data_IF_150026151049
#
_entry.id   IF_150026151049
#
_cell.length_a   1.000
_cell.length_b   1.000
_cell.length_c   1.000
_cell.angle_alpha   90.00
_cell.angle_beta   90.00
_cell.angle_gamma   90.00
#
_symmetry.space_group_name_H-M   'P 1'
#
loop_
_entity.id
_entity.type
_entity.pdbx_description
1 polymer ?
#
# COMPACT_ATOMS: atom_id res chain seq x y z
N UNK A 1 4.78 3.59 19.33
CA UNK A 1 6.31 3.11 19.95
C UNK A 1 7.13 3.41 18.70
N UNK A 2 6.88 2.91 17.41
CA UNK A 2 7.86 3.07 16.10
C UNK A 2 7.16 3.79 15.06
N UNK A 3 6.11 4.05 15.08
CA UNK A 3 5.03 5.09 14.19
C UNK A 3 6.38 6.57 14.04
N UNK A 4 6.38 6.93 12.48
CA UNK A 4 7.14 8.28 11.81
C UNK A 4 6.56 9.37 12.42
N UNK A 5 5.41 9.44 12.59
CA UNK A 5 4.62 10.94 12.89
C UNK A 5 5.03 10.75 14.62
N UNK A 6 5.54 9.99 15.74
CA UNK A 6 5.94 10.43 16.55
C UNK A 6 7.37 10.36 17.30
N UNK A 7 8.34 10.81 16.20
CA UNK A 7 9.99 10.59 16.36
C UNK A 7 9.86 12.20 17.54
N UNK A 8 9.11 13.49 17.63
CA UNK A 8 9.32 13.94 18.48
C UNK A 8 9.08 13.64 19.78
N UNK A 9 7.49 12.99 19.50
CA UNK A 9 7.35 12.41 21.31
C UNK A 9 8.16 11.71 22.03
N UNK A 10 9.32 10.86 20.94
CA UNK A 10 10.21 10.11 21.86
C UNK A 10 11.39 11.03 21.90
N UNK A 11 11.52 12.07 21.24
CA UNK A 11 12.83 12.72 21.78
C UNK A 11 12.73 13.03 23.12
N UNK A 12 11.46 14.10 22.80
CA UNK A 12 10.91 14.68 23.83
C UNK A 12 10.78 13.78 25.37
N UNK A 13 10.38 12.56 25.27
CA UNK A 13 10.38 11.32 26.35
C UNK A 13 11.58 11.26 27.02
N UNK A 14 12.45 10.91 26.29
CA UNK A 14 14.26 11.08 26.43
C UNK A 14 14.76 11.96 26.67
N UNK A 15 14.26 12.83 26.77
CA UNK A 15 15.04 14.23 27.60
C UNK A 15 14.51 14.63 28.63
N UNK A 16 13.08 14.06 28.91
CA UNK A 16 12.69 14.58 30.82
C UNK A 16 12.97 13.41 31.32
N UNK A 17 13.20 12.28 30.77
CA UNK A 17 13.47 11.08 31.38
C UNK A 17 14.70 10.20 31.54
N UNK A 18 15.51 9.67 32.17
CA UNK A 18 17.15 9.34 32.71
C UNK A 18 16.96 7.67 32.30
N UNK A 19 15.35 7.19 32.42
CA UNK A 19 15.49 5.58 32.25
C UNK A 19 14.18 5.33 31.96
N UNK A 20 14.05 4.75 30.62
CA UNK A 20 12.34 3.89 30.01
C UNK A 20 12.36 3.05 30.09
N UNK A 21 11.28 1.97 30.83
CA UNK A 21 10.74 0.16 30.37
C UNK A 21 9.89 0.46 29.61
N UNK A 22 9.32 -0.07 28.59
CA UNK A 22 8.88 -0.82 27.68
C UNK A 22 8.65 -1.92 28.20
N UNK A 23 6.79 -2.39 28.66
CA UNK A 23 6.23 -3.50 28.33
C UNK A 23 5.48 -3.65 27.57
N UNK A 24 6.04 -4.45 26.13
CA UNK A 24 4.72 -4.06 25.22
C UNK A 24 3.93 -5.46 25.31
N UNK A 25 2.86 -5.34 25.20
CA UNK A 25 1.20 -6.36 25.54
C UNK A 25 1.03 -6.61 23.97
N UNK A 26 1.17 -5.97 23.11
CA UNK A 26 0.58 -5.97 21.29
C UNK A 26 -0.86 -5.91 21.80
N UNK A 27 -1.88 -6.69 20.82
CA UNK A 27 -2.90 -6.76 20.70
C UNK A 27 -3.37 -6.16 19.45
N UNK A 28 -2.44 -6.40 18.47
CA UNK A 28 -3.23 -5.83 17.35
C UNK A 28 -4.28 -5.92 16.61
N UNK A 29 -5.47 -5.68 16.48
CA UNK A 29 -6.81 -6.43 15.92
C UNK A 29 -7.07 -5.94 14.79
N UNK A 30 -6.41 -4.46 13.99
CA UNK A 30 -6.67 -3.74 12.86
C UNK A 30 -5.98 -4.50 11.76
N UNK A 31 -4.97 -4.92 12.21
CA UNK A 31 -3.91 -5.27 11.37
C UNK A 31 -4.37 -7.26 11.05
N UNK A 32 -3.35 -7.80 9.85
CA UNK A 32 -3.84 -8.70 9.02
C UNK A 32 -2.38 -10.22 10.48
N UNK A 33 -2.22 -10.02 10.58
CA UNK A 33 -1.25 -10.61 12.16
C UNK A 33 -1.99 -10.26 13.49
N UNK A 34 -3.53 -10.39 13.71
CA UNK A 34 -4.30 -10.50 14.98
C UNK A 34 -3.80 -11.02 16.18
N UNK A 35 -3.38 -10.27 17.38
CA UNK A 35 -3.23 -10.84 18.20
C UNK A 35 -4.17 -10.26 19.67
N UNK A 36 -4.94 -11.51 20.38
CA UNK A 36 -5.48 -10.69 21.59
C UNK A 36 -4.69 -9.81 22.30
N UNK A 37 -5.79 -8.88 22.60
CA UNK A 37 -5.22 -7.88 23.54
C UNK A 37 -5.93 -7.96 24.84
N UNK A 38 -5.16 -7.28 25.95
CA UNK A 38 -5.26 -7.36 27.21
C UNK A 38 -6.85 -6.62 27.82
N UNK A 39 -7.23 -5.47 26.90
CA UNK A 39 -8.35 -4.99 27.05
C UNK A 39 -9.37 -5.49 26.01
N UNK A 40 -10.40 -5.34 25.49
CA UNK A 40 -11.49 -5.04 24.66
C UNK A 40 -11.30 -3.90 23.81
N UNK A 41 -10.36 -4.18 23.11
CA UNK A 41 -9.84 -2.82 22.33
C UNK A 41 -8.74 -3.65 20.95
N UNK A 42 -8.91 -2.78 19.48
CA UNK A 42 -8.63 -3.53 18.50
C UNK A 42 -6.86 -2.63 18.28
N UNK A 43 -6.22 -1.25 19.37
CA UNK A 43 -5.24 -0.63 19.63
C UNK A 43 -4.11 -1.59 20.46
N UNK A 44 -2.85 -2.17 20.28
CA UNK A 44 -1.79 -2.39 20.53
C UNK A 44 -1.69 -1.61 21.89
N UNK A 45 -1.58 -2.11 23.22
CA UNK A 45 -1.23 -1.68 24.26
C UNK A 45 0.21 -2.46 24.79
N UNK A 46 0.63 -1.62 25.25
CA UNK A 46 2.06 -0.93 26.19
C UNK A 46 2.15 -0.41 27.65
N UNK A 47 2.75 -1.10 28.34
CA UNK A 47 2.98 -0.46 29.85
C UNK A 47 4.36 0.40 29.74
N UNK A 48 4.49 1.99 29.89
CA UNK A 48 5.45 2.50 29.79
C UNK A 48 5.54 3.04 31.25
N UNK A 49 6.92 2.92 31.70
CA UNK A 49 7.91 3.40 32.66
C UNK A 49 8.82 4.61 32.57
N UNK A 50 8.01 5.58 32.71
CA UNK A 50 9.52 6.70 33.11
C UNK A 50 9.90 6.96 34.06
N UNK A 51 11.48 7.04 34.27
CA UNK A 51 11.94 7.44 35.09
C UNK A 51 13.18 8.56 34.96
N UNK A 52 12.78 9.27 36.37
CA UNK A 52 14.07 10.71 36.31
C UNK A 52 14.30 11.00 37.66
N UNK A 53 15.65 11.48 37.52
CA UNK A 53 16.19 11.62 38.50
C UNK A 53 16.15 12.88 38.89
N UNK A 54 16.26 13.22 40.38
CA UNK A 54 16.04 14.84 41.06
C UNK A 54 17.15 15.67 40.24
N UNK A 55 18.13 15.02 39.96
CA UNK A 55 19.28 15.69 38.89
C UNK A 55 19.18 15.36 37.79
N UNK A 56 18.45 15.75 37.09
CA UNK A 56 18.63 15.00 35.49
C UNK A 56 19.02 15.73 34.34
N UNK A 57 20.02 15.52 33.47
CA UNK A 57 20.48 16.14 32.22
C UNK A 57 19.56 15.70 31.21
N UNK A 58 19.58 17.54 30.35
CA UNK A 58 18.52 16.90 28.96
C UNK A 58 19.34 16.56 28.32
N UNK A 59 20.43 17.01 28.22
CA UNK A 59 21.59 16.74 26.83
C UNK A 59 21.77 15.22 27.00
N UNK A 60 21.38 14.47 27.83
CA UNK A 60 21.46 12.73 27.69
C UNK A 60 20.09 12.44 27.43
N UNK A 61 20.23 11.04 26.55
CA UNK A 61 18.81 10.66 25.92
C UNK A 61 18.68 9.79 26.79
N UNK A 62 17.38 9.67 27.42
CA UNK A 62 17.24 8.23 28.08
C UNK A 62 17.64 6.88 27.61
N UNK A 63 17.93 6.29 28.59
CA UNK A 63 18.26 4.45 28.49
C UNK A 63 17.06 4.03 28.30
N UNK A 64 16.33 3.14 26.86
CA UNK A 64 15.46 2.07 26.90
C UNK A 64 15.70 0.91 26.85
N UNK A 65 14.67 0.43 28.22
CA UNK A 65 14.90 -1.19 28.09
C UNK A 65 13.04 -1.57 27.36
N UNK A 66 13.71 -2.69 26.87
CA UNK A 66 11.91 -2.92 26.07
C UNK A 66 12.39 -4.61 26.26
N UNK A 67 10.74 -5.39 26.31
CA UNK A 67 10.58 -6.61 26.63
C UNK A 67 9.22 -6.60 26.17
N UNK A 68 9.26 -8.08 25.51
CA UNK A 68 7.51 -8.03 24.37
C UNK A 68 7.12 -9.41 25.16
N UNK A 69 6.00 -9.08 25.78
CA UNK A 69 4.92 -10.29 26.43
C UNK A 69 3.78 -10.93 25.15
N UNK A 70 3.95 -11.92 24.76
CA UNK A 70 3.19 -13.02 24.23
C UNK A 70 2.32 -13.62 24.58
N UNK A 71 1.46 -14.28 23.97
CA UNK A 71 0.19 -15.17 24.15
C UNK A 71 -1.34 -14.56 24.35
N UNK A 72 -2.32 -15.29 24.45
CA UNK A 72 -3.09 -15.23 24.41
C UNK A 72 -3.48 -14.01 25.80
N UNK A 73 -4.65 -12.98 25.88
CA UNK A 73 -5.14 -12.28 26.85
C UNK A 73 -4.72 -12.74 28.27
N UNK A 74 -5.44 -14.15 28.74
CA UNK A 74 -4.68 -14.73 30.40
C UNK A 74 -3.83 -14.94 29.90
N UNK A 75 -2.89 -15.81 29.34
CA UNK A 75 -1.67 -15.65 29.68
C UNK A 75 -0.38 -14.22 29.72
N UNK A 76 -1.04 -13.32 28.98
CA UNK A 76 -0.37 -12.04 29.29
C UNK A 76 -1.03 -11.36 30.62
N UNK A 77 -1.82 -11.98 31.37
CA UNK A 77 -2.94 -11.10 32.58
C UNK A 77 -1.84 -11.75 33.81
N UNK A 78 -1.50 -13.19 33.64
CA UNK A 78 -0.93 -14.13 34.50
C UNK A 78 0.78 -13.96 34.68
N UNK A 79 1.09 -13.54 33.65
CA UNK A 79 2.93 -13.35 33.34
C UNK A 79 2.98 -12.33 34.25
N UNK A 80 2.09 -10.92 33.59
CA UNK A 80 1.79 -10.20 34.46
C UNK A 80 2.20 -9.57 35.66
N UNK A 81 1.36 -10.58 36.53
CA UNK A 81 0.93 -10.22 37.92
C UNK A 81 2.04 -11.45 38.86
N UNK A 82 3.19 -12.12 37.58
CA UNK A 82 4.28 -12.43 38.22
C UNK A 82 5.48 -11.63 38.17
N UNK A 83 5.06 -9.98 38.04
CA UNK A 83 6.33 -9.42 37.56
C UNK A 83 6.41 -8.32 38.87
N UNK A 84 7.39 -8.66 39.64
CA UNK A 84 7.22 -8.07 41.15
C UNK A 84 8.49 -6.96 40.95
N UNK A 85 9.74 -7.38 40.49
CA UNK A 85 11.11 -6.52 39.79
C UNK A 85 11.38 -6.47 38.72
N UNK A 86 11.60 -5.28 38.24
CA UNK A 86 12.40 -5.23 37.14
C UNK A 86 13.73 -5.86 36.36
N UNK A 87 13.99 -6.21 37.97
CA UNK A 87 15.38 -7.09 37.36
C UNK A 87 15.24 -8.70 36.93
N UNK A 88 14.17 -9.01 37.48
CA UNK A 88 13.64 -10.51 37.17
C UNK A 88 13.62 -10.30 35.70
N UNK A 89 13.42 -9.23 34.73
CA UNK A 89 12.62 -9.52 33.60
C UNK A 89 13.86 -9.76 32.37
N UNK A 90 14.03 -10.33 31.29
CA UNK A 90 14.96 -10.10 30.37
C UNK A 90 15.04 -8.83 29.29
N UNK A 91 15.22 -8.10 29.79
CA UNK A 91 15.52 -6.66 29.06
C UNK A 91 16.23 -6.75 27.85
N UNK A 92 15.60 -6.40 26.67
CA UNK A 92 16.59 -6.12 25.60
C UNK A 92 17.07 -4.59 25.35
N UNK A 93 18.07 -4.15 25.70
CA UNK A 93 18.90 -3.24 24.89
C UNK A 93 17.79 -2.44 23.47
N UNK A 94 17.62 -1.59 23.69
CA UNK A 94 17.40 -0.75 22.22
C UNK A 94 18.28 0.31 21.93
N UNK A 95 18.10 0.76 20.71
CA UNK A 95 19.10 1.85 20.19
C UNK A 95 18.55 3.13 20.96
N UNK A 96 19.62 3.97 21.30
CA UNK A 96 19.44 5.38 22.37
C UNK A 96 19.54 6.82 21.13
N UNK A 97 19.31 6.56 20.40
CA UNK A 97 19.48 8.18 19.29
C UNK A 97 18.02 8.54 20.03
N UNK A 98 18.40 10.03 19.81
CA UNK A 98 17.10 10.80 20.37
C UNK A 98 15.95 10.31 19.51
N UNK A 99 15.70 10.08 18.14
CA UNK A 99 14.51 9.89 17.73
C UNK A 99 14.31 8.52 17.24
N UNK A 100 15.08 7.73 17.35
CA UNK A 100 15.01 6.32 17.83
C UNK A 100 13.69 5.55 18.51
N UNK A 101 13.21 4.44 17.80
CA UNK A 101 11.92 4.10 18.19
C UNK A 101 12.32 3.62 19.38
N UNK A 102 10.98 3.21 19.95
CA UNK A 102 11.18 2.87 21.24
C UNK A 102 10.86 1.01 21.24
N UNK A 103 11.37 0.14 20.31
CA UNK A 103 10.80 -0.95 20.17
C UNK A 103 11.94 -1.35 19.11
N UNK A 104 12.59 -2.68 19.85
CA UNK A 104 13.95 -3.39 18.98
C UNK A 104 13.62 -3.03 17.50
N UNK A 105 14.76 -2.68 16.72
CA UNK A 105 14.29 -2.77 15.27
C UNK A 105 14.79 -4.13 15.24
N UNK A 106 13.70 -5.31 14.48
CA UNK A 106 14.34 -6.31 14.03
C UNK A 106 15.71 -6.74 13.05
N UNK A 107 16.36 -7.57 13.17
CA UNK A 107 17.68 -7.96 12.41
C UNK A 107 17.58 -9.20 11.65
N UNK A 108 17.11 -9.01 10.82
CA UNK A 108 16.95 -10.34 10.17
C UNK A 108 17.62 -10.34 8.29
N UNK A 109 18.05 -10.92 7.33
CA UNK A 109 18.39 -10.65 6.11
C UNK A 109 17.66 -9.37 5.73
N UNK A 110 16.38 -10.00 5.67
CA UNK A 110 15.64 -8.84 4.85
C UNK A 110 15.88 -7.41 5.15
N UNK A 111 16.14 -7.29 6.46
CA UNK A 111 16.45 -5.65 6.84
C UNK A 111 18.11 -5.05 6.16
N UNK A 112 18.53 -6.33 5.84
CA UNK A 112 19.87 -5.52 4.96
C UNK A 112 19.50 -5.43 3.61
N UNK A 113 18.30 -5.79 3.19
CA UNK A 113 17.78 -5.26 1.42
C UNK A 113 17.09 -3.96 1.45
N UNK A 114 17.80 -3.66 -0.05
CA UNK A 114 17.62 -2.26 -0.52
C UNK A 114 16.04 -2.23 -0.45
N UNK A 115 15.81 -0.68 0.08
CA UNK A 115 13.82 -1.08 0.38
C UNK A 115 13.62 -1.23 -1.04
N UNK A 116 12.29 -1.11 -1.71
CA UNK A 116 11.83 -0.87 -3.51
C UNK A 116 11.53 0.80 -3.37
N UNK A 117 10.88 1.15 -2.48
CA UNK A 117 10.97 2.96 -2.84
C UNK A 117 12.13 3.21 -2.66
N UNK A 118 13.53 2.49 -2.55
CA UNK A 118 14.74 3.14 -2.90
C UNK A 118 15.61 2.86 -4.22
N UNK A 119 14.43 1.88 -4.47
CA UNK A 119 14.90 1.28 -6.17
C UNK A 119 14.17 2.26 -7.12
N UNK A 120 12.34 2.48 -6.68
CA UNK A 120 11.83 3.40 -7.28
C UNK A 120 11.57 4.47 -6.99
N UNK A 121 12.63 5.41 -7.38
CA UNK A 121 12.82 6.73 -6.46
C UNK A 121 11.14 7.43 -6.76
N UNK A 122 10.57 7.10 -8.00
CA UNK A 122 8.93 7.82 -8.31
C UNK A 122 7.92 7.12 -8.06
N UNK A 123 7.17 6.93 -7.05
CA UNK A 123 6.27 6.52 -6.79
C UNK A 123 4.39 7.28 -6.78
N UNK A 124 3.34 6.70 -7.39
CA UNK A 124 2.24 7.35 -7.30
C UNK A 124 0.76 6.27 -6.63
N UNK A 125 -0.08 6.82 -6.64
CA UNK A 125 -1.53 6.34 -6.25
C UNK A 125 -1.73 5.66 -7.94
N UNK A 126 -2.59 4.72 -8.25
CA UNK A 126 -3.69 4.79 -9.71
C UNK A 126 -4.20 5.92 -9.75
N UNK A 127 -4.82 5.97 -10.85
CA UNK A 127 -5.74 6.85 -11.57
C UNK A 127 -7.32 6.07 -10.73
N UNK A 128 -7.61 7.66 -10.11
CA UNK A 128 -9.41 7.68 -9.56
C UNK A 128 -10.72 8.00 -10.16
N UNK A 129 -11.15 7.08 -10.86
CA UNK A 129 -12.45 7.87 -11.25
C UNK A 129 -13.71 8.11 -10.44
N UNK A 130 -14.20 7.58 -9.20
CA UNK A 130 -14.83 7.53 -8.00
C UNK A 130 -16.62 7.66 -9.11
N UNK A 131 -16.17 7.05 -9.98
CA UNK A 131 -17.77 6.79 -11.01
C UNK A 131 -17.28 5.40 -11.85
N UNK A 132 -18.06 4.77 -12.03
CA UNK A 132 -17.92 3.37 -12.27
C UNK A 132 -18.03 3.21 -13.98
N UNK A 133 -19.16 3.70 -14.05
CA UNK A 133 -19.67 3.89 -15.56
C UNK A 133 -18.77 4.49 -16.80
N UNK A 134 -17.54 4.95 -16.65
CA UNK A 134 -16.49 5.73 -17.63
C UNK A 134 -15.41 4.64 -17.51
N UNK A 135 -15.76 3.27 -17.03
CA UNK A 135 -15.06 2.38 -17.64
C UNK A 135 -16.04 1.43 -17.94
N UNK A 136 -15.60 1.07 -19.01
CA UNK A 136 -16.11 -0.24 -19.63
C UNK A 136 -15.41 -1.65 -20.47
N UNK A 137 -16.48 -2.35 -20.81
CA UNK A 137 -15.56 -3.46 -21.65
C UNK A 137 -15.34 -3.43 -22.89
N UNK A 138 -16.06 -2.65 -23.58
CA UNK A 138 -15.96 -2.17 -24.80
C UNK A 138 -15.82 -0.89 -25.02
N UNK A 139 -15.22 0.19 -25.95
CA UNK A 139 -15.40 1.48 -26.36
C UNK A 139 -16.96 1.79 -26.47
N UNK A 140 -17.72 0.73 -27.72
CA UNK A 140 -19.29 1.22 -27.66
C UNK A 140 -20.14 1.43 -26.72
N UNK A 141 -19.67 0.62 -25.57
CA UNK A 141 -20.12 0.91 -24.22
C UNK A 141 -20.23 2.41 -23.85
N UNK A 142 -19.14 2.85 -23.50
CA UNK A 142 -18.75 4.36 -23.12
C UNK A 142 -19.01 5.12 -24.21
N UNK A 143 -19.73 5.46 -25.54
CA UNK A 143 -19.44 6.06 -26.25
C UNK A 143 -21.17 5.98 -26.34
N UNK A 144 -21.78 5.07 -26.05
CA UNK A 144 -23.23 4.90 -25.69
C UNK A 144 -23.75 5.62 -23.91
N UNK A 145 -22.81 4.96 -23.18
CA UNK A 145 -23.13 6.09 -21.92
C UNK A 145 -22.47 7.30 -22.24
N UNK A 146 -21.52 7.92 -22.48
CA UNK A 146 -21.40 9.56 -22.97
C UNK A 146 -22.35 9.91 -23.64
N UNK A 147 -23.14 9.44 -24.59
CA UNK A 147 -24.32 9.84 -25.53
C UNK A 147 -24.99 9.86 -24.21
N UNK A 148 -26.14 9.04 -23.89
CA UNK A 148 -26.92 9.13 -22.72
C UNK A 148 -26.40 9.99 -21.09
N UNK A 149 -25.30 10.35 -20.88
CA UNK A 149 -25.18 11.98 -20.07
C UNK A 149 -25.65 13.20 -20.74
N UNK A 150 -24.99 12.52 -22.17
CA UNK A 150 -25.87 14.41 -22.85
C UNK A 150 -26.82 14.18 -22.82
N UNK A 151 -27.74 12.64 -23.42
CA UNK A 151 -29.08 13.14 -23.39
C UNK A 151 -30.01 13.51 -22.45
N UNK A 152 -29.43 13.10 -21.21
CA UNK A 152 -30.17 13.09 -19.72
C UNK A 152 -30.20 14.74 -19.47
N UNK A 153 -31.85 15.10 -19.12
CA UNK A 153 -32.22 16.20 -17.91
C UNK A 153 -31.53 16.33 -17.17
N UNK A 154 -30.95 15.63 -16.47
CA UNK A 154 -30.49 15.53 -15.13
C UNK A 154 -28.99 15.42 -15.39
N UNK A 155 -27.90 15.72 -15.80
CA UNK A 155 -27.00 15.28 -15.99
C UNK A 155 -25.88 15.06 -14.78
N UNK A 156 -25.98 15.84 -14.37
CA UNK A 156 -25.14 16.03 -12.63
C UNK A 156 -25.62 14.51 -11.52
N UNK A 157 -26.81 13.97 -11.80
CA UNK A 157 -27.00 13.12 -11.45
C UNK A 157 -26.88 11.45 -12.37
N UNK A 158 -26.26 11.80 -13.66
CA UNK A 158 -26.16 10.94 -14.54
C UNK A 158 -24.84 10.90 -14.56
N UNK A 159 -24.03 11.69 -14.56
CA UNK A 159 -22.30 11.86 -14.30
C UNK A 159 -22.14 11.30 -13.18
N UNK A 160 -22.23 11.58 -11.85
CA UNK A 160 -22.57 10.91 -10.50
C UNK A 160 -21.24 11.93 -9.94
N UNK A 161 -22.02 13.24 -9.90
CA UNK A 161 -20.98 14.26 -9.68
C UNK A 161 -20.11 13.53 -7.83
N UNK A 162 -18.89 14.42 -7.84
CA UNK A 162 -18.55 14.68 -6.53
C UNK A 162 -18.11 16.08 -6.59
N UNK A 163 -17.88 15.94 -5.05
CA UNK A 163 -17.33 17.77 -4.29
C UNK A 163 -15.80 18.01 -5.40
N UNK A 164 -15.38 17.32 -6.35
CA UNK A 164 -13.56 17.63 -6.91
C UNK A 164 -14.17 17.67 -8.57
N UNK A 165 -15.41 16.96 -9.27
CA UNK A 165 -16.15 16.81 -10.78
C UNK A 165 -17.55 17.19 -10.54
N UNK A 166 -17.71 18.50 -11.25
CA UNK A 166 -19.40 18.85 -11.25
C UNK A 166 -19.52 18.82 -13.11
N UNK A 167 -20.46 19.51 -13.42
CA UNK A 167 -21.21 19.78 -14.86
C UNK A 167 -21.04 20.31 -15.35
N UNK A 168 -20.42 21.88 -14.41
CA UNK A 168 -19.83 23.30 -14.60
C UNK A 168 -18.81 23.55 -14.41
N UNK A 169 -17.94 22.45 -14.36
CA UNK A 169 -16.37 22.73 -14.13
C UNK A 169 -15.86 22.47 -15.32
N UNK A 170 -14.84 23.33 -15.86
CA UNK A 170 -14.41 23.19 -17.31
C UNK A 170 -13.08 22.13 -16.68
N UNK A 171 -12.05 21.85 -17.57
CA UNK A 171 -10.77 20.81 -16.96
C UNK A 171 -10.65 20.80 -18.02
N UNK A 172 -8.26 21.03 -17.66
CA UNK A 172 -7.38 20.64 -19.23
C UNK A 172 -7.73 18.95 -19.34
N UNK A 173 -7.73 18.76 -20.89
CA UNK A 173 -7.59 17.29 -21.60
C UNK A 173 -6.09 17.03 -20.89
N UNK A 174 -6.44 15.54 -20.76
CA UNK A 174 -5.89 14.91 -20.07
C UNK A 174 -3.97 14.35 -20.62
N UNK A 175 -4.76 14.10 -22.33
CA UNK A 175 -3.37 13.84 -23.31
C UNK A 175 -2.61 15.64 -23.59
N UNK A 176 -3.77 16.26 -23.58
CA UNK A 176 -2.97 17.63 -24.33
C UNK A 176 -3.32 18.85 -22.90
N UNK A 177 -2.86 18.94 -21.82
CA UNK A 177 -3.08 19.48 -20.85
C UNK A 177 -2.86 21.01 -21.14
N UNK A 178 -2.55 21.94 -22.17
CA UNK A 178 -2.56 22.79 -22.50
C UNK A 178 -4.02 23.50 -23.64
N UNK A 179 -4.65 22.52 -23.46
CA UNK A 179 -6.46 22.51 -24.40
C UNK A 179 -7.44 22.46 -22.97
N UNK A 180 -8.42 23.22 -22.99
CA UNK A 180 -9.23 23.63 -21.85
C UNK A 180 -10.67 22.72 -22.63
N UNK A 181 -11.19 21.76 -21.69
CA UNK A 181 -12.50 21.17 -22.28
C UNK A 181 -13.21 22.13 -21.35
N UNK A 182 -14.70 22.51 -22.47
CA UNK A 182 -15.32 23.42 -22.21
C UNK A 182 -16.30 22.48 -20.71
N UNK A 183 -17.07 22.82 -19.97
CA UNK A 183 -17.86 22.27 -18.73
C UNK A 183 -18.88 21.12 -19.97
N UNK A 184 -19.33 20.02 -18.99
CA UNK A 184 -20.28 19.07 -19.61
C UNK A 184 -21.40 19.77 -19.70
N UNK A 185 -21.93 20.86 -18.83
CA UNK A 185 -23.20 21.06 -19.14
C UNK A 185 -23.50 22.16 -20.07
N UNK A 186 -22.39 22.58 -20.77
CA UNK A 186 -22.33 23.63 -21.99
C UNK A 186 -22.72 22.71 -23.69
N UNK A 187 -21.96 21.50 -23.11
CA UNK A 187 -22.13 20.73 -24.15
C UNK A 187 -23.58 20.07 -24.91
N UNK A 188 -23.76 20.01 -26.49
CA UNK A 188 -25.15 19.78 -26.98
C UNK A 188 -24.51 18.27 -27.75
N UNK A 189 -24.07 18.17 -28.35
CA UNK A 189 -23.40 16.56 -29.31
C UNK A 189 -22.55 16.75 -29.43
N UNK A 190 -21.68 17.12 -28.84
CA UNK A 190 -19.79 17.22 -28.69
C UNK A 190 -19.69 15.31 -28.68
N UNK A 191 -18.91 15.05 -29.47
CA UNK A 191 -18.01 14.06 -29.47
C UNK A 191 -16.95 14.10 -28.00
N UNK A 192 -17.18 12.26 -27.65
CA UNK A 192 -16.67 12.21 -25.95
C UNK A 192 -15.04 12.36 -26.72
N UNK A 193 -14.26 12.26 -25.36
CA UNK A 193 -12.69 13.01 -25.41
C UNK A 193 -12.18 10.87 -25.33
N UNK A 194 -10.75 10.65 -26.12
CA UNK A 194 -10.34 9.59 -26.33
C UNK A 194 -10.72 8.55 -25.41
N UNK A 195 -10.93 7.30 -26.08
CA UNK A 195 -11.32 6.00 -25.36
C UNK A 195 -9.69 5.50 -25.25
N UNK A 196 -9.45 4.70 -24.31
CA UNK A 196 -8.28 3.85 -23.94
C UNK A 196 -8.48 2.80 -23.37
N UNK A 197 -7.39 1.96 -23.52
CA UNK A 197 -7.33 0.53 -22.99
C UNK A 197 -6.84 1.34 -21.07
N UNK A 198 -7.23 0.33 -20.05
CA UNK A 198 -7.17 0.62 -19.03
C UNK A 198 -6.81 -0.60 -17.79
N UNK A 199 -5.89 -0.80 -17.18
CA UNK A 199 -5.59 -1.33 -16.15
C UNK A 199 -6.43 -1.25 -15.03
N UNK A 200 -7.73 -2.19 -15.30
CA UNK A 200 -8.73 -1.83 -13.94
C UNK A 200 -8.46 -2.75 -12.93
N UNK A 201 -8.12 -3.75 -12.78
CA UNK A 201 -7.52 -4.59 -12.13
C UNK A 201 -6.80 -5.38 -12.50
N UNK A 202 -5.98 -6.26 -11.71
CA UNK A 202 -4.89 -7.41 -12.21
C UNK A 202 -5.16 -8.17 -12.96
N UNK A 203 -4.54 -7.95 -14.07
CA UNK A 203 -5.20 -8.96 -15.32
C UNK A 203 -6.41 -9.01 -15.90
N UNK A 204 -6.90 -7.89 -15.59
CA UNK A 204 -7.94 -7.20 -15.92
C UNK A 204 -7.89 -6.28 -16.88
N UNK A 205 -7.58 -6.17 -18.31
CA UNK A 205 -7.89 -4.49 -19.23
C UNK A 205 -9.45 -4.50 -19.51
N UNK A 206 -9.70 -3.09 -18.81
CA UNK A 206 -10.89 -2.41 -19.73
C UNK A 206 -10.84 -1.46 -20.22
N UNK A 207 -11.91 -0.66 -20.69
CA UNK A 207 -11.54 0.80 -21.72
C UNK A 207 -11.68 1.83 -21.08
N UNK A 208 -11.25 2.99 -20.84
CA UNK A 208 -11.65 4.04 -19.88
C UNK A 208 -11.51 4.95 -20.81
N UNK A 209 -12.95 5.77 -20.77
CA UNK A 209 -13.17 7.39 -21.12
C UNK A 209 -12.52 8.36 -20.34
N UNK A 210 -11.75 8.45 -21.84
CA UNK A 210 -10.01 9.20 -21.11
C UNK A 210 -10.38 10.79 -20.95
N UNK A 211 -11.60 11.38 -20.06
CA UNK A 211 -12.26 12.66 -20.16
C UNK A 211 -11.64 13.14 -18.29
N UNK A 212 -10.96 14.29 -18.62
CA UNK A 212 -10.82 14.94 -17.20
C UNK A 212 -11.78 15.09 -16.47
N UNK A 213 -12.65 15.48 -17.01
CA UNK A 213 -13.84 16.19 -16.15
C UNK A 213 -14.42 15.16 -15.60
N UNK A 214 -14.38 13.79 -15.87
CA UNK A 214 -15.03 12.64 -15.60
C UNK A 214 -13.95 11.86 -14.57
N UNK A 215 -12.78 12.53 -14.38
CA UNK A 215 -11.71 11.89 -13.14
C UNK A 215 -11.53 12.57 -12.33
N UNK A 216 -11.94 11.89 -11.13
CA UNK A 216 -11.67 13.17 -9.77
C UNK A 216 -10.59 13.43 -9.64
N UNK A 217 -9.49 12.18 -9.76
CA UNK A 217 -8.06 11.83 -9.25
C UNK A 217 -7.17 11.55 -10.30
N UNK A 218 -6.70 12.21 -11.79
CA UNK A 218 -6.61 11.76 -12.80
C UNK A 218 -4.94 11.31 -12.58
N UNK A 219 -4.24 11.83 -11.74
CA UNK A 219 -2.56 11.75 -11.52
C UNK A 219 -1.92 11.99 -12.72
N UNK A 220 -2.20 13.44 -13.01
CA UNK A 220 -1.50 13.61 -14.55
C UNK A 220 -0.06 12.98 -14.93
N UNK A 221 0.68 12.82 -14.20
CA UNK A 221 2.01 12.38 -14.66
C UNK A 221 2.26 11.54 -14.85
N UNK A 222 1.18 10.68 -14.63
CA UNK A 222 0.76 8.94 -15.18
C UNK A 222 0.50 8.76 -16.64
N UNK A 223 -0.09 9.87 -17.12
CA UNK A 223 -1.01 10.30 -18.56
C UNK A 223 0.15 11.17 -19.26
N UNK A 224 0.92 12.00 -18.64
CA UNK A 224 2.30 12.57 -19.53
C UNK A 224 3.46 11.93 -19.58
N UNK A 225 3.67 10.61 -18.92
CA UNK A 225 4.44 9.81 -19.27
C UNK A 225 4.27 8.09 -19.91
N UNK A 226 3.01 8.32 -20.21
CA UNK A 226 2.21 6.88 -20.97
C UNK A 226 2.64 6.92 -22.13
N UNK A 227 2.56 5.64 -22.43
CA UNK A 227 3.07 5.39 -24.01
C UNK A 227 3.02 3.56 -24.46
N UNK A 228 3.27 3.12 -25.86
CA UNK A 228 2.75 1.66 -25.26
C UNK A 228 4.13 1.12 -24.67
N UNK A 229 5.48 1.77 -24.13
CA UNK A 229 6.51 0.91 -24.20
C UNK A 229 6.64 0.83 -22.65
N UNK A 230 5.18 2.11 -22.23
CA UNK A 230 5.36 1.93 -20.63
C UNK A 230 5.17 0.70 -19.47
N UNK A 231 5.66 0.30 -18.61
CA UNK A 231 5.27 -0.48 -17.71
C UNK A 231 4.84 -0.11 -16.74
N UNK A 232 3.99 -0.57 -15.89
CA UNK A 232 3.83 0.08 -14.63
C UNK A 232 4.09 -1.18 -13.66
N UNK A 233 4.52 -0.97 -12.46
CA UNK A 233 4.47 -1.69 -10.94
C UNK A 233 3.63 -1.79 -10.17
N UNK A 234 2.89 -2.73 -9.65
CA UNK A 234 1.95 -2.44 -8.67
C UNK A 234 1.77 -2.90 -7.45
N UNK A 235 1.80 -2.11 -6.20
CA UNK A 235 1.78 -3.23 -4.90
C UNK A 235 1.13 -2.23 -3.53
N UNK A 236 1.46 -2.49 -2.46
CA UNK A 236 0.74 -2.50 -1.28
C UNK A 236 2.01 -1.96 -0.45
N UNK A 237 2.29 -1.18 0.13
CA UNK A 237 2.83 -0.73 1.56
C UNK A 237 1.91 -0.51 2.81
N UNK A 238 0.87 0.00 2.43
CA UNK A 238 -0.46 0.19 3.71
C UNK A 238 -0.80 -0.90 4.10
N UNK A 239 -0.48 -1.83 3.33
CA UNK A 239 -1.17 -3.61 3.86
C UNK A 239 0.09 -4.64 3.66
N UNK A 240 0.18 -5.02 5.16
CA UNK A 240 0.94 -7.26 4.67
C UNK A 240 0.70 -7.79 3.37
N UNK A 241 1.74 -8.41 2.53
CA UNK A 241 1.53 -8.96 1.87
C UNK A 241 1.43 -10.46 2.35
N UNK A 242 -0.57 -11.31 1.90
CA UNK A 242 0.16 -12.36 2.40
C UNK A 242 0.52 -13.70 1.11
N UNK A 243 -0.61 -14.48 0.68
CA UNK A 243 -0.40 -15.67 -0.06
C UNK A 243 -0.75 -14.96 -1.77
N UNK A 244 0.40 -14.81 -2.08
CA UNK A 244 -0.05 -14.33 -3.83
C UNK A 244 1.10 -13.30 -4.36
N UNK A 245 1.22 -12.81 -5.34
CA UNK A 245 2.21 -11.94 -6.15
C UNK A 245 2.14 -10.59 -5.18
N UNK A 246 3.43 -10.72 -4.66
CA UNK A 246 3.98 -9.16 -3.85
C UNK A 246 4.11 -7.79 -4.80
N UNK A 247 4.08 -8.03 -5.86
CA UNK A 247 3.85 -7.07 -7.24
C UNK A 247 3.31 -7.36 -8.50
N UNK A 248 2.35 -7.16 -8.85
CA UNK A 248 1.72 -7.03 -10.03
C UNK A 248 1.82 -5.94 -11.72
N UNK A 249 1.86 -6.38 -12.99
CA UNK A 249 2.91 -5.55 -13.76
C UNK A 249 1.14 -5.84 -14.98
N UNK A 250 1.16 -4.27 -15.32
CA UNK A 250 0.53 -3.68 -16.77
C UNK A 250 1.43 -2.73 -17.45
N UNK A 251 1.01 -3.20 -18.39
CA UNK A 251 1.47 -1.79 -19.95
C UNK A 251 0.31 -0.73 -20.12
N UNK A 252 -1.01 -0.51 -19.72
CA UNK A 252 -2.28 0.52 -19.18
C UNK A 252 -1.54 1.22 -18.19
N UNK A 253 -2.51 2.14 -18.27
CA UNK A 253 -2.32 3.36 -17.01
C UNK A 253 -3.33 2.49 -16.01
N UNK A 254 -2.46 2.04 -14.79
CA UNK A 254 -3.37 1.27 -13.62
C UNK A 254 -4.31 2.63 -12.61
N UNK A 255 -5.57 1.58 -12.24
CA UNK A 255 -6.36 1.98 -11.61
C UNK A 255 -6.21 1.98 -10.11
N UNK A 256 -6.68 3.19 -9.17
CA UNK A 256 -6.03 3.26 -7.75
C UNK A 256 -6.78 1.66 -7.30
N UNK A 257 -7.50 0.79 -7.89
CA UNK A 257 -7.57 -0.51 -7.27
C UNK A 257 -7.16 -1.63 -7.95
N UNK A 258 -6.03 -1.18 -9.05
CA UNK A 258 -5.66 -2.46 -9.52
C UNK A 258 -5.38 -3.53 -9.08
N UNK A 259 -4.16 -3.38 -7.96
CA UNK A 259 -3.36 -4.38 -7.08
C UNK A 259 -4.26 -5.53 -7.08
N UNK A 260 -5.33 -5.31 -6.16
CA UNK A 260 -6.26 -5.92 -5.17
C UNK A 260 -7.41 -5.11 -5.04
N UNK A 261 -8.26 -5.63 -5.78
CA UNK A 261 -9.79 -4.57 -5.71
C UNK A 261 -10.42 -4.46 -4.51
N UNK A 262 -9.77 -5.21 -3.43
CA UNK A 262 -10.52 -3.88 -2.14
C UNK A 262 -9.55 -3.81 -1.41
N UNK A 263 -7.99 -3.44 -1.36
CA UNK A 263 -7.15 -2.51 -1.38
C UNK A 263 -6.69 -1.76 -2.23
N UNK A 264 -7.16 -0.61 -2.61
CA UNK A 264 -6.23 -0.24 -3.98
C UNK A 264 -4.67 -0.43 -4.13
N UNK A 265 -4.16 -0.76 -5.39
CA UNK A 265 -2.91 0.07 -5.55
C UNK A 265 -2.68 1.07 -5.52
N UNK A 266 -2.28 2.16 -3.92
CA UNK A 266 -1.79 2.66 -3.82
C UNK A 266 -0.24 2.88 -3.53
N UNK A 267 0.45 2.60 -4.98
CA UNK A 267 1.39 2.08 -4.85
C UNK A 267 1.72 1.98 -6.25
N UNK A 268 1.60 2.78 -7.51
CA UNK A 268 2.28 2.43 -8.33
C UNK A 268 3.49 3.24 -8.63
N UNK A 269 4.30 2.24 -9.80
CA UNK A 269 5.94 2.51 -10.37
C UNK A 269 5.95 2.28 -11.47
N UNK A 270 6.12 3.52 -12.10
CA UNK A 270 6.21 3.67 -13.54
C UNK A 270 7.97 3.00 -13.95
N UNK A 271 8.23 2.39 -15.05
CA UNK A 271 8.95 1.69 -15.00
C UNK A 271 9.78 2.73 -15.95
N UNK A 272 9.13 3.72 -16.58
CA UNK A 272 10.52 5.20 -17.15
C UNK A 272 9.57 6.15 -16.36
N UNK A 273 10.32 6.97 -16.38
CA UNK A 273 10.45 8.83 -15.82
C UNK A 273 9.90 9.61 -17.06
N UNK A 274 9.87 9.40 -18.42
CA UNK A 274 9.85 10.25 -19.46
C UNK A 274 8.58 9.07 -20.82
N UNK A 275 8.03 10.28 -21.63
CA UNK A 275 7.07 9.95 -22.50
C UNK A 275 8.00 8.61 -23.53
N UNK A 276 9.31 9.02 -23.63
CA UNK A 276 10.31 8.07 -24.50
C UNK A 276 10.53 6.58 -24.04
N UNK A 277 10.19 6.36 -23.15
CA UNK A 277 10.39 5.22 -22.18
C UNK A 277 12.46 5.07 -22.15
N UNK A 278 12.99 6.19 -21.83
CA UNK A 278 14.37 6.12 -22.24
C UNK A 278 15.18 6.90 -20.71
N UNK A 279 14.56 7.29 -19.93
CA UNK A 279 14.97 7.39 -18.60
C UNK A 279 13.99 6.15 -17.56
N UNK A 280 14.76 5.27 -17.18
CA UNK A 280 14.53 4.52 -16.32
C UNK A 280 14.14 5.22 -14.96
N UNK A 281 12.81 4.83 -13.98
CA UNK A 281 12.78 5.15 -12.79
C UNK A 281 13.23 4.15 -12.08
N UNK A 282 14.73 3.56 -12.07
CA UNK A 282 15.36 3.10 -10.99
C UNK A 282 16.43 3.59 -11.04
N UNK A 283 17.02 3.40 -9.74
CA UNK A 283 18.08 4.08 -9.09
C UNK A 283 19.75 4.35 -10.15
N UNK A 284 19.92 4.96 -10.51
CA UNK A 284 21.58 4.62 -11.61
C UNK A 284 22.41 3.90 -10.56
N UNK A 285 23.01 2.56 -10.91
CA UNK A 285 23.56 1.82 -9.80
C UNK A 285 23.16 0.43 -10.28
N UNK A 286 21.71 0.19 -10.07
CA UNK A 286 21.21 -1.09 -10.36
C UNK A 286 21.04 -2.00 -11.89
N UNK A 287 21.29 -1.13 -12.76
CA UNK A 287 21.41 -1.93 -14.12
C UNK A 287 21.93 -2.79 -13.81
N UNK A 288 23.38 -2.87 -13.52
CA UNK A 288 24.76 -3.93 -13.82
C UNK A 288 24.14 -5.40 -12.58
N UNK A 289 23.30 -5.08 -11.46
CA UNK A 289 22.90 -6.05 -10.81
C UNK A 289 21.73 -6.32 -10.90
N UNK A 290 20.61 -5.96 -11.11
CA UNK A 290 18.85 -6.16 -11.20
C UNK A 290 18.63 -7.36 -12.46
N UNK A 291 19.46 -7.21 -13.62
CA UNK A 291 19.08 -8.40 -14.59
C UNK A 291 19.45 -10.05 -13.92
N UNK A 292 20.34 -9.84 -12.53
CA UNK A 292 20.57 -11.62 -12.05
C UNK A 292 19.53 -11.63 -11.12
N UNK A 293 19.10 -11.23 -10.48
CA UNK A 293 17.97 -10.99 -9.16
C UNK A 293 16.60 -11.58 -9.30
N UNK A 294 15.89 -10.90 -10.46
CA UNK A 294 14.79 -11.22 -10.81
C UNK A 294 14.29 -12.77 -11.45
N UNK A 295 15.44 -13.71 -12.14
CA UNK A 295 15.51 -14.76 -12.56
C UNK A 295 15.74 -15.64 -11.58
N UNK A 296 15.86 -15.66 -10.67
CA UNK A 296 16.11 -16.72 -9.05
C UNK A 296 14.88 -17.26 -8.79
N UNK A 297 14.45 -18.42 -9.46
CA UNK A 297 13.20 -19.26 -9.24
C UNK A 297 13.02 -19.77 -7.36
N UNK A 298 14.08 -19.22 -7.36
CA UNK A 298 14.13 -19.77 -5.70
C UNK A 298 13.79 -19.31 -4.36
N UNK A 299 13.12 -17.85 -4.71
CA UNK A 299 12.40 -17.60 -3.45
C UNK A 299 11.35 -17.50 -2.88
N UNK A 300 10.34 -18.48 -3.65
CA UNK A 300 8.49 -18.84 -2.84
C UNK A 300 8.97 -19.94 -2.47
N UNK A 301 9.81 -20.84 -2.56
CA UNK A 301 9.85 -22.01 -1.94
C UNK A 301 10.03 -22.74 -0.76
N UNK A 302 10.55 -21.34 -0.09
CA UNK A 302 10.56 -21.50 1.92
C UNK A 302 9.64 -22.17 2.80
N UNK A 303 8.91 -22.92 2.44
CA UNK A 303 7.38 -23.61 3.48
C UNK A 303 6.75 -24.27 2.84
N UNK A 304 7.63 -25.78 2.44
CA UNK A 304 6.68 -27.45 2.79
C UNK A 304 7.40 -27.74 3.28
N UNK A 305 7.66 -28.28 4.22
CA UNK A 305 7.83 -29.17 5.13
C UNK A 305 6.55 -30.07 5.69
N UNK A 306 6.23 -30.96 4.56
CA UNK A 306 5.76 -32.47 5.11
C UNK A 306 5.60 -33.39 4.12
N UNK A 307 6.56 -34.39 3.77
CA UNK A 307 6.54 -35.26 2.90
C UNK A 307 4.09 -36.32 3.29
N UNK A 308 4.08 -36.30 2.49
CA UNK A 308 3.25 -37.32 2.38
C UNK A 308 2.99 -38.17 1.55
N UNK A 309 3.23 -39.42 0.90
CA UNK A 309 3.01 -39.75 0.08
C UNK A 309 1.91 -40.62 -0.63
N UNK A 310 0.86 -39.55 -1.39
CA UNK A 310 -0.48 -40.06 -2.34
C UNK A 310 -0.19 -40.89 -2.81
N UNK A 311 -0.41 -42.26 -2.05
CA UNK A 311 -1.10 -43.58 -2.72
C UNK A 311 -2.13 -43.34 -3.54
N UNK A 312 -2.04 -43.51 -4.78
CA UNK A 312 -3.32 -43.76 -6.10
C UNK A 312 -3.56 -45.05 -6.33
N UNK A 313 -5.07 -45.43 -4.98
CA UNK A 313 -5.56 -46.44 -5.49
C UNK A 313 -6.33 -46.49 -6.86
N UNK A 314 -6.19 -47.40 -7.35
CA UNK A 314 -6.60 -48.14 -9.17
C UNK A 314 -7.78 -48.50 -8.36
N UNK A 315 -8.93 -48.04 -8.74
CA UNK A 315 -10.37 -47.84 -9.13
C UNK A 315 -10.62 -49.45 -10.31
N UNK A 316 -11.15 -50.63 -9.74
CA UNK A 316 -11.00 -51.25 -10.55
C UNK A 316 -12.89 -51.00 -11.65
N UNK A 317 -12.65 -50.83 -12.87
CA UNK A 317 -13.48 -51.45 -13.42
C UNK A 317 -14.29 -52.74 -13.46
N UNK A 318 -15.87 -52.46 -12.96
CA UNK A 318 -16.51 -53.58 -12.99
C UNK A 318 -17.11 -54.02 -14.65
N UNK A 319 -16.88 -54.95 -14.90
CA UNK A 319 -18.06 -54.89 -16.13
C UNK A 319 -18.94 -56.22 -15.95
N UNK A 320 -20.29 -55.80 -16.13
CA UNK A 320 -21.14 -56.78 -15.57
C UNK A 320 -21.42 -57.05 -17.14
N UNK A 321 -22.19 -58.24 -16.90
CA UNK A 321 -22.29 -59.36 -18.30
C UNK A 321 -23.94 -59.12 -18.26
#
# INVERSE_FOLDING_TARGET
MDGDAFVGVREHMRRICDRIYIIDLGGEGHGTRREENVFAIQTPVAIFIGYRKQKSSMDTPAIIRYIRIKGTREEKLQKLETIYSSERLKWQPISNGWQDSFKPKIKNEFTLWPQITDLFPWQNNGVQCKRTWVIGPSEEVLVARWQALLASSNRSYAMRESGDRTIDLPQNDLLFPDVKLPAIKTLKNESHQSIIRYSHRSFDRQYLLADNRLISRPRPNLWQTHNENQIYFATLFSYPLEDGPAITVCPNIPDLDYFRGSAGAKVVMPLYRNVEATDPNILPGLYVAGFLMLRSRHYTEGRRKSDLPCRLSSSRQHRHD
#
